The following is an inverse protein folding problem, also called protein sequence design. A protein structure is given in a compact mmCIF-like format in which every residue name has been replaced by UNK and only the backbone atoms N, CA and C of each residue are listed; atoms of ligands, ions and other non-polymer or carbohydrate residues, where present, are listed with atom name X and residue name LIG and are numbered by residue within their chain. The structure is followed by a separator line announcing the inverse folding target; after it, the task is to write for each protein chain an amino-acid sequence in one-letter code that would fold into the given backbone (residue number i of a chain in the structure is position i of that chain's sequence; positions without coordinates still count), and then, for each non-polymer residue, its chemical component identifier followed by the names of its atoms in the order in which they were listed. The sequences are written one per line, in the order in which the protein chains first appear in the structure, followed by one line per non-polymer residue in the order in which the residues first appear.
data_IF_555086168585
#
_entry.id   IF_555086168585
#
_cell.length_a   1.000
_cell.length_b   1.000
_cell.length_c   1.000
_cell.angle_alpha   90.00
_cell.angle_beta   90.00
_cell.angle_gamma   90.00
#
_symmetry.space_group_name_H-M   'P 1'
#
loop_
_entity.id
_entity.type
_entity.pdbx_description
1 polymer ?
#
# COMPACT_ATOMS: atom_id res chain seq x y z
N UNK A 1 -10.63 8.78 -19.66
CA UNK A 1 -10.23 7.73 -18.71
C UNK A 1 -10.26 8.63 -18.05
N UNK A 2 -11.13 8.28 -16.44
CA UNK A 2 -10.78 8.50 -15.01
C UNK A 2 -9.18 8.33 -14.62
N UNK A 3 -8.82 9.55 -13.80
CA UNK A 3 -7.76 9.38 -12.99
C UNK A 3 -7.26 7.88 -12.59
N UNK A 4 -6.46 7.13 -12.60
CA UNK A 4 -5.97 5.65 -12.13
C UNK A 4 -5.61 5.89 -10.79
N UNK A 5 -5.65 5.23 -9.55
CA UNK A 5 -4.86 5.60 -8.55
C UNK A 5 -3.30 5.60 -8.36
N UNK A 6 -2.97 4.84 -9.23
CA UNK A 6 -1.14 5.46 -9.25
C UNK A 6 -0.88 6.10 -10.42
N UNK A 7 -1.63 7.03 -10.86
CA UNK A 7 -1.67 8.28 -11.67
C UNK A 7 -1.99 9.49 -10.26
N UNK A 8 -2.77 9.49 -9.34
CA UNK A 8 -3.12 9.93 -8.03
C UNK A 8 -2.04 10.56 -7.47
N UNK A 9 -1.04 9.17 -6.99
CA UNK A 9 -0.13 8.68 -6.24
C UNK A 9 1.54 9.33 -6.79
N UNK A 10 1.35 9.73 -8.07
CA UNK A 10 2.46 9.94 -8.55
C UNK A 10 2.53 11.62 -8.63
N UNK A 11 0.97 12.64 -8.48
CA UNK A 11 0.78 13.49 -8.09
C UNK A 11 1.17 14.16 -7.06
N UNK A 12 2.69 14.72 -7.24
CA UNK A 12 3.40 15.52 -5.83
C UNK A 12 2.87 16.45 -4.86
N UNK A 13 1.59 17.18 -5.29
CA UNK A 13 0.86 18.35 -5.05
C UNK A 13 0.08 17.75 -3.95
N UNK A 14 -0.17 16.77 -3.39
CA UNK A 14 -1.49 16.38 -2.50
C UNK A 14 -1.36 15.10 -1.88
N UNK A 15 -0.53 14.75 -0.31
CA UNK A 15 -0.41 13.78 0.02
C UNK A 15 -1.98 13.20 0.33
N UNK A 16 -2.14 11.77 -0.44
CA UNK A 16 -3.34 10.82 -0.17
C UNK A 16 -3.43 10.49 1.64
N UNK A 17 -4.33 10.24 1.93
CA UNK A 17 -4.97 9.78 3.62
C UNK A 17 -5.59 8.76 3.05
N UNK A 18 -5.45 7.47 3.93
CA UNK A 18 -5.97 6.27 3.69
C UNK A 18 -5.75 5.54 5.07
N UNK A 19 -6.55 4.52 4.98
CA UNK A 19 -6.80 3.29 6.72
C UNK A 19 -6.08 2.07 6.12
N UNK A 20 -6.07 1.22 6.80
CA UNK A 20 -6.01 -0.22 7.03
C UNK A 20 -6.95 -0.77 7.18
N UNK A 21 -7.22 -1.87 6.32
CA UNK A 21 -8.71 -2.65 6.74
C UNK A 21 -8.53 -4.28 7.01
N UNK A 22 -8.87 -4.56 8.06
CA UNK A 22 -8.47 -5.43 8.71
C UNK A 22 -9.73 -6.35 9.14
N UNK A 23 -11.10 -5.63 8.81
CA UNK A 23 -12.36 -6.49 9.64
C UNK A 23 -12.72 -6.48 8.00
N UNK A 24 -12.93 -7.85 7.96
CA UNK A 24 -13.50 -8.72 6.23
C UNK A 24 -15.08 -8.30 6.23
N UNK A 25 -15.13 -7.32 6.11
CA UNK A 25 -17.08 -6.32 6.41
C UNK A 25 -16.55 -5.41 5.02
N UNK A 26 -17.72 -5.70 4.53
CA UNK A 26 -17.81 -4.57 3.22
C UNK A 26 -18.13 -3.29 3.68
N UNK A 27 -19.32 -3.38 4.84
CA UNK A 27 -19.70 -2.12 5.24
C UNK A 27 -18.68 -1.11 5.75
N UNK A 28 -17.77 -1.78 5.95
CA UNK A 28 -16.83 -0.43 7.06
C UNK A 28 -15.75 -0.35 5.93
N UNK A 29 -15.50 -0.43 4.67
CA UNK A 29 -15.24 0.22 3.48
C UNK A 29 -16.53 1.27 2.97
N UNK A 30 -17.48 1.08 3.14
CA UNK A 30 -18.69 2.10 2.41
C UNK A 30 -18.47 3.28 3.89
N UNK A 31 -18.35 2.85 5.14
CA UNK A 31 -18.18 3.56 6.39
C UNK A 31 -16.88 4.57 5.71
N UNK A 32 -15.46 3.82 5.36
CA UNK A 32 -14.31 4.85 5.19
C UNK A 32 -14.57 5.10 4.05
N UNK A 33 -14.98 5.19 2.81
CA UNK A 33 -15.54 5.55 1.79
C UNK A 33 -16.06 6.88 2.14
N UNK A 34 -17.75 6.96 2.55
CA UNK A 34 -17.93 8.13 3.25
C UNK A 34 -17.75 8.82 4.51
N UNK A 35 -16.43 8.31 5.00
CA UNK A 35 -15.87 9.12 5.81
C UNK A 35 -14.49 10.59 5.31
N UNK A 36 -14.35 10.20 3.99
CA UNK A 36 -13.85 10.48 2.75
C UNK A 36 -12.74 10.53 2.72
N UNK A 37 -11.83 9.26 3.15
CA UNK A 37 -10.53 8.67 2.59
C UNK A 37 -10.24 8.45 1.61
N UNK A 38 -9.02 9.17 0.69
CA UNK A 38 -8.57 8.75 -0.40
C UNK A 38 -8.52 7.12 -0.58
N UNK A 39 -7.95 6.12 0.10
CA UNK A 39 -7.71 5.49 -0.41
C UNK A 39 -7.80 4.27 0.80
N UNK A 40 -7.42 2.94 0.44
CA UNK A 40 -7.57 1.79 1.85
C UNK A 40 -6.27 0.84 1.27
N UNK A 41 -6.44 0.20 2.27
CA UNK A 41 -4.90 -0.61 2.36
C UNK A 41 -5.78 -2.43 2.72
N UNK A 42 -5.57 -3.05 1.86
CA UNK A 42 -6.56 -4.32 2.47
C UNK A 42 -5.48 -5.18 3.10
N UNK A 43 -5.50 -5.42 4.10
CA UNK A 43 -4.14 -5.93 5.24
C UNK A 43 -4.34 -7.97 5.37
N UNK A 44 -3.73 -8.28 4.10
CA UNK A 44 -3.54 -9.81 4.32
C UNK A 44 -2.53 -10.50 5.03
N UNK A 45 -1.25 -9.48 5.99
CA UNK A 45 0.09 -10.08 6.34
C UNK A 45 -1.07 -10.30 7.85
N UNK A 46 -1.52 -8.83 8.26
CA UNK A 46 -2.13 -8.87 10.13
C UNK A 46 -3.11 -9.14 10.34
N UNK A 47 -4.19 -9.78 9.65
CA UNK A 47 -5.59 -9.59 9.20
C UNK A 47 -6.13 -10.70 8.60
N UNK A 48 -6.60 -11.95 9.10
CA UNK A 48 -7.73 -12.84 8.81
C UNK A 48 -8.92 -12.10 7.49
N UNK A 49 -7.70 -11.47 5.89
CA UNK A 49 -8.82 -11.71 5.37
C UNK A 49 -8.33 -12.45 4.14
N UNK A 50 -9.19 -13.38 3.75
CA UNK A 50 -9.51 -13.95 2.43
C UNK A 50 -8.94 -13.05 1.14
N UNK A 51 -8.69 -14.29 0.05
CA UNK A 51 -8.68 -13.59 -1.32
C UNK A 51 -10.06 -12.90 -1.67
N UNK A 52 -10.79 -13.89 -1.67
CA UNK A 52 -12.52 -13.25 -2.34
C UNK A 52 -12.85 -12.29 -0.75
N UNK A 53 -12.34 -11.77 0.28
CA UNK A 53 -12.76 -10.91 0.87
C UNK A 53 -12.27 -9.25 0.36
N UNK A 54 -11.09 -9.78 -0.34
CA UNK A 54 -10.37 -8.77 -0.89
C UNK A 54 -10.78 -8.07 -2.03
N UNK A 55 -11.10 -9.69 -3.05
CA UNK A 55 -12.44 -9.01 -4.25
C UNK A 55 -13.39 -8.16 -4.12
N UNK A 56 -14.30 -8.62 -2.89
CA UNK A 56 -15.21 -7.86 -2.71
C UNK A 56 -15.33 -6.75 -2.18
N UNK A 57 -14.35 -6.15 -0.97
CA UNK A 57 -13.70 -5.51 -0.90
C UNK A 57 -13.45 -3.97 -1.98
N UNK A 58 -12.71 -4.65 -3.05
CA UNK A 58 -11.97 -3.93 -4.11
C UNK A 58 -13.26 -3.26 -4.92
N UNK A 59 -14.39 -4.11 -4.89
CA UNK A 59 -15.31 -3.83 -5.72
C UNK A 59 -15.79 -2.38 -5.44
N UNK A 60 -16.31 -3.29 -4.18
CA UNK A 60 -17.16 -1.85 -3.44
C UNK A 60 -16.24 -0.66 -3.37
N UNK A 61 -14.77 -0.47 -2.83
CA UNK A 61 -14.07 0.31 -2.68
C UNK A 61 -14.02 1.11 -3.99
N UNK A 62 -13.79 0.76 -4.87
CA UNK A 62 -13.32 1.39 -6.40
C UNK A 62 -14.86 1.98 -6.88
N UNK A 63 -15.84 1.22 -6.45
CA UNK A 63 -17.32 1.84 -6.47
C UNK A 63 -17.66 3.34 -6.08
N UNK A 64 -16.79 3.40 -5.25
CA UNK A 64 -16.52 4.48 -4.55
C UNK A 64 -15.80 5.48 -4.17
N UNK A 65 -15.11 5.30 -5.16
CA UNK A 65 -14.33 6.31 -5.37
C UNK A 65 -12.79 5.84 -5.00
N UNK A 66 -12.36 4.80 -3.93
CA UNK A 66 -11.67 5.09 -3.31
C UNK A 66 -10.35 4.29 -4.36
N UNK A 67 -9.20 4.59 -3.84
CA UNK A 67 -7.99 3.66 -3.92
C UNK A 67 -8.09 2.19 -3.59
N UNK A 68 -7.42 1.16 -3.71
CA UNK A 68 -7.71 -0.21 -3.47
C UNK A 68 -5.93 -0.73 -3.29
N UNK A 69 -5.13 -0.79 -1.99
CA UNK A 69 -4.14 -1.09 -2.22
C UNK A 69 -3.90 -2.95 -1.36
N UNK A 70 -3.13 -3.58 -1.83
CA UNK A 70 -3.19 -4.88 -0.43
C UNK A 70 -1.70 -4.98 -0.44
N UNK A 71 -1.96 -4.97 0.74
CA UNK A 71 -0.61 -5.73 1.61
C UNK A 71 -0.64 -7.54 1.63
N UNK A 72 0.55 -8.25 0.52
CA UNK A 72 0.21 -9.29 1.08
C UNK A 72 0.94 -10.03 1.77
N UNK A 73 0.57 -10.92 2.42
CA UNK A 73 1.40 -11.90 3.56
C UNK A 73 2.51 -12.09 3.24
N UNK A 74 2.53 -12.48 1.68
CA UNK A 74 4.21 -13.29 1.77
C UNK A 74 4.83 -12.79 0.19
N UNK A 75 5.56 -13.23 -0.71
CA UNK A 75 5.99 -12.78 -2.22
C UNK A 75 5.33 -13.98 -3.20
N UNK A 76 4.46 -14.95 -2.56
CA UNK A 76 4.13 -16.12 -3.45
C UNK A 76 3.33 -15.31 -5.08
N UNK A 77 3.95 -16.12 -6.13
CA UNK A 77 3.59 -15.41 -7.09
C UNK A 77 2.11 -15.69 -7.56
N UNK A 78 1.81 -16.72 -6.90
CA UNK A 78 0.26 -17.47 -7.52
C UNK A 78 -0.90 -16.22 -6.85
N UNK A 79 -0.92 -15.48 -5.67
CA UNK A 79 -1.54 -14.85 -5.09
C UNK A 79 -1.34 -13.39 -5.35
N UNK A 80 -0.03 -13.13 -5.42
CA UNK A 80 -0.02 -11.76 -6.35
C UNK A 80 -0.58 -11.85 -7.67
N UNK A 81 -0.25 -12.11 -8.39
CA UNK A 81 -1.32 -12.83 -9.88
C UNK A 81 -2.71 -12.73 -9.64
N UNK A 82 -3.22 -13.48 -8.79
CA UNK A 82 -4.75 -13.15 -8.67
C UNK A 82 -4.90 -12.26 -7.75
N UNK A 83 -4.83 -11.52 -7.20
CA UNK A 83 -4.74 -10.27 -6.65
C UNK A 83 -5.13 -9.19 -7.43
N UNK A 84 -4.00 -8.89 -8.19
CA UNK A 84 -3.53 -7.82 -9.56
C UNK A 84 -4.85 -8.40 -10.33
N UNK A 85 -5.38 -9.83 -10.80
CA UNK A 85 -5.92 -9.93 -11.77
C UNK A 85 -7.75 -9.34 -11.26
N UNK A 86 -7.64 -10.01 -9.70
CA UNK A 86 -8.93 -9.04 -9.25
C UNK A 86 -9.42 -8.12 -9.31
N UNK A 87 -8.19 -6.93 -9.96
CA UNK A 87 -8.26 -5.39 -10.94
C UNK A 87 -8.31 -4.46 -9.26
N UNK A 88 -6.63 -4.76 -8.41
CA UNK A 88 -6.56 -3.75 -7.02
C UNK A 88 -6.14 -2.64 -7.80
N UNK A 89 -5.73 -1.88 -7.37
CA UNK A 89 -4.84 -0.65 -7.93
C UNK A 89 -3.03 -0.54 -8.07
N UNK A 90 -3.16 -1.92 -6.53
CA UNK A 90 -1.63 -2.43 -7.08
C UNK A 90 -1.47 -2.88 -5.25
N UNK A 91 -0.36 -3.32 -5.10
CA UNK A 91 0.29 -4.39 -3.95
C UNK A 91 1.10 -3.57 -3.12
N UNK A 92 1.32 -4.12 -2.10
CA UNK A 92 2.19 -3.77 -0.89
C UNK A 92 3.17 -5.15 -0.64
N UNK A 93 4.32 -4.99 -1.09
CA UNK A 93 5.35 -6.24 -0.37
C UNK A 93 5.57 -6.14 0.48
N UNK A 94 5.56 -6.30 1.90
CA UNK A 94 5.97 -6.55 3.28
C UNK A 94 7.77 -7.09 2.98
N UNK A 95 8.74 -6.52 3.86
CA UNK A 95 9.70 -7.38 4.43
C UNK A 95 10.72 -7.28 3.13
N UNK A 96 10.77 -6.37 1.91
CA UNK A 96 11.97 -6.25 1.39
C UNK A 96 13.03 -5.61 1.77
N UNK A 97 14.42 -6.33 2.05
CA UNK A 97 15.42 -6.42 3.01
C UNK A 97 16.83 -5.80 2.05
N UNK A 98 16.71 -6.45 0.58
CA UNK A 98 17.63 -6.42 -0.58
C UNK A 98 16.93 -6.49 -2.12
N UNK A 99 18.04 -5.49 -2.88
CA UNK A 99 17.57 -5.25 -4.34
C UNK A 99 17.21 -6.80 -4.84
N UNK A 100 17.69 -8.05 -4.62
CA UNK A 100 17.37 -8.76 -5.34
C UNK A 100 15.92 -9.46 -4.67
N UNK A 101 15.46 -9.34 -3.27
CA UNK A 101 14.10 -9.00 -2.78
C UNK A 101 12.77 -7.96 -3.59
N UNK A 102 13.65 -6.85 -3.57
CA UNK A 102 12.36 -5.83 -4.77
C UNK A 102 12.49 -6.52 -5.96
N UNK A 103 13.97 -7.00 -6.47
CA UNK A 103 13.43 -7.65 -8.10
C UNK A 103 12.16 -8.26 -8.27
N UNK A 104 12.68 -9.44 -7.14
CA UNK A 104 11.55 -10.63 -7.51
C UNK A 104 10.01 -9.91 -7.09
N UNK A 105 10.41 -9.16 -6.03
CA UNK A 105 8.96 -8.56 -6.03
C UNK A 105 8.14 -8.43 -7.18
N UNK A 106 8.81 -6.79 -8.07
CA UNK A 106 8.31 -6.72 -8.95
C UNK A 106 8.38 -7.31 -10.58
N UNK A 107 9.03 -8.40 -10.31
CA UNK A 107 9.14 -9.07 -11.18
C UNK A 107 7.74 -10.22 -11.26
N UNK A 108 6.84 -10.41 -10.36
CA UNK A 108 5.70 -11.21 -10.05
C UNK A 108 4.78 -10.05 -10.25
N UNK A 109 4.51 -8.58 -10.13
CA UNK A 109 3.66 -7.66 -10.77
C UNK A 109 3.68 -7.70 -12.40
N UNK A 110 5.01 -7.36 -12.92
CA UNK A 110 4.68 -7.06 -14.58
C UNK A 110 4.60 -8.47 -14.83
N UNK A 111 4.07 -7.99 -16.48
CA UNK A 111 3.93 -8.85 -17.62
C UNK A 111 5.40 -9.18 -18.49
N UNK A 112 5.93 -9.85 -19.28
CA UNK A 112 6.80 -9.96 -20.07
C UNK A 112 6.84 -8.92 -20.70
N UNK A 113 8.14 -8.47 -21.45
CA UNK A 113 9.56 -9.18 -21.07
C UNK A 113 10.21 -8.31 -19.62
N UNK A 114 9.61 -7.80 -18.54
CA UNK A 114 9.57 -6.92 -17.73
C UNK A 114 9.74 -7.88 -16.07
N UNK A 115 8.81 -9.30 -16.27
CA UNK A 115 8.70 -9.93 -15.20
C UNK A 115 7.41 -11.42 -15.56
N UNK A 116 6.87 -11.48 -14.99
CA UNK A 116 6.38 -13.10 -14.91
C UNK A 116 5.17 -13.36 -15.00
N UNK A 117 4.35 -12.01 -14.70
CA UNK A 117 2.95 -12.33 -14.41
C UNK A 117 2.21 -12.44 -15.64
N UNK A 118 1.58 -13.69 -15.34
CA UNK A 118 0.58 -14.06 -16.47
C UNK A 118 -0.85 -13.75 -16.90
N UNK A 119 -0.63 -13.97 -18.29
CA UNK A 119 -2.01 -12.95 -19.02
C UNK A 119 -3.36 -13.78 -18.49
N UNK A 120 -4.12 -12.65 -17.91
CA UNK A 120 -5.79 -13.20 -17.22
C UNK A 120 -6.71 -12.14 -18.04
N UNK A 121 -6.72 -11.99 -19.11
CA UNK A 121 -7.60 -10.88 -20.01
C UNK A 121 -8.96 -10.95 -19.45
N UNK A 122 -9.26 -12.45 -19.56
CA UNK A 122 -10.80 -12.72 -19.32
C UNK A 122 -11.25 -12.43 -17.14
N UNK A 123 -9.97 -12.06 -16.73
CA UNK A 123 -10.17 -11.43 -15.20
C UNK A 123 -10.98 -10.05 -14.97
N UNK A 124 -11.02 -9.89 -13.79
CA UNK A 124 -11.83 -7.99 -13.56
C UNK A 124 -10.78 -7.28 -14.39
N UNK A 125 -9.41 -8.00 -13.99
CA UNK A 125 -8.59 -6.82 -14.44
C UNK A 125 -8.81 -6.41 -16.02
N UNK A 126 -8.73 -7.52 -16.70
CA UNK A 126 -9.55 -7.35 -17.99
C UNK A 126 -10.55 -6.87 -18.64
N UNK A 127 -11.33 -6.43 -17.55
CA UNK A 127 -13.39 -5.67 -18.12
C UNK A 127 -13.59 -7.20 -18.05
N UNK A 128 -13.43 -8.57 -17.73
CA UNK A 128 -14.09 -9.93 -18.08
C UNK A 128 -13.78 -10.02 -19.67
N UNK A 129 -12.71 -9.83 -20.58
CA UNK A 129 -12.51 -10.11 -21.91
C UNK A 129 -12.95 -9.17 -23.00
N UNK A 130 -13.36 -7.83 -21.86
CA UNK A 130 -14.11 -6.50 -22.97
C UNK A 130 -12.92 -5.83 -23.44
N UNK A 131 -11.45 -6.02 -22.74
CA UNK A 131 -10.41 -5.41 -22.83
C UNK A 131 -9.52 -5.95 -24.15
N UNK A 132 -8.58 -4.80 -24.67
CA UNK A 132 -7.86 -5.71 -26.16
C UNK A 132 -6.36 -6.09 -25.01
N UNK A 133 -5.64 -6.94 -25.80
CA UNK A 133 -4.87 -7.73 -24.84
C UNK A 133 -3.81 -6.47 -24.70
N UNK A 134 -3.35 -5.11 -25.73
CA UNK A 134 -2.82 -4.17 -25.44
C UNK A 134 -3.21 -3.27 -24.37
N UNK A 135 -4.45 -3.50 -23.94
CA UNK A 135 -5.30 -2.32 -23.18
C UNK A 135 -5.14 -3.03 -21.93
N UNK A 136 -5.28 -4.03 -22.01
CA UNK A 136 -4.84 -4.90 -20.40
C UNK A 136 -3.03 -4.86 -19.92
N UNK A 137 -2.53 -5.34 -21.27
CA UNK A 137 -0.92 -4.95 -20.86
C UNK A 137 -0.37 -3.64 -20.66
N UNK A 138 -1.20 -2.52 -21.34
CA UNK A 138 -0.88 -1.00 -20.79
C UNK A 138 -1.46 -0.63 -19.65
N UNK A 139 -2.64 -1.09 -19.29
CA UNK A 139 -3.29 -1.17 -17.74
C UNK A 139 -1.87 -1.58 -16.78
N UNK A 140 -1.50 -3.20 -16.58
CA UNK A 140 -0.81 -3.55 -15.73
C UNK A 140 0.71 -2.54 -15.79
N UNK A 141 1.60 -2.39 -16.89
CA UNK A 141 2.50 -1.46 -16.68
C UNK A 141 1.95 0.05 -16.36
N UNK A 142 1.11 0.96 -16.19
CA UNK A 142 1.16 1.93 -16.51
C UNK A 142 0.11 2.41 -15.11
N UNK A 143 -0.76 1.64 -14.56
CA UNK A 143 -1.96 1.44 -13.60
C UNK A 143 -1.69 1.27 -12.41
N UNK A 144 -1.01 0.00 -12.41
CA UNK A 144 -1.19 -0.46 -10.74
C UNK A 144 -0.05 -0.58 -10.13
N UNK A 145 0.14 -0.18 -8.84
CA UNK A 145 1.24 0.24 -7.75
C UNK A 145 2.06 -0.80 -7.44
N UNK A 146 2.81 -1.06 -7.79
CA UNK A 146 4.32 -1.59 -7.64
C UNK A 146 4.95 -1.23 -6.16
N UNK A 147 4.32 -1.61 -4.88
CA UNK A 147 5.15 -0.99 -3.52
C UNK A 147 5.80 -1.76 -3.01
N UNK A 148 6.71 -1.92 -2.27
CA UNK A 148 7.56 -2.66 -1.37
C UNK A 148 7.56 -1.84 0.20
N UNK A 149 7.62 -2.40 1.35
CA UNK A 149 7.61 -1.91 2.33
C UNK A 149 9.42 -1.81 3.01
N UNK A 150 9.71 -0.81 3.43
CA UNK A 150 11.04 -0.53 3.92
C UNK A 150 11.15 -0.40 5.62
N UNK A 151 11.36 -1.39 6.27
CA UNK A 151 10.64 -1.92 7.62
C UNK A 151 11.81 -2.80 8.29
N UNK A 152 13.34 -3.23 7.82
CA UNK A 152 14.36 -3.42 8.35
C UNK A 152 14.90 -2.73 8.42
N UNK A 153 16.23 -2.73 9.13
CA UNK A 153 17.99 -2.25 9.16
C UNK A 153 18.67 -2.25 8.03
N UNK A 154 18.83 -3.72 7.62
CA UNK A 154 19.24 -4.19 5.97
C UNK A 154 18.50 -3.26 5.28
N UNK A 155 17.54 -3.34 5.26
CA UNK A 155 16.57 -2.43 3.56
C UNK A 155 17.36 -1.19 3.73
N UNK A 156 17.37 -0.29 4.80
CA UNK A 156 18.22 1.33 5.12
C UNK A 156 19.82 1.37 4.55
N UNK A 157 20.47 0.23 4.77
CA UNK A 157 21.49 0.21 4.16
C UNK A 157 21.75 0.18 2.80
N UNK A 158 20.85 -0.36 2.02
CA UNK A 158 20.56 -1.07 0.80
C UNK A 158 19.50 0.04 0.03
N UNK A 159 19.46 1.14 0.46
CA UNK A 159 18.00 2.01 -0.05
C UNK A 159 17.96 2.22 -1.17
N UNK A 160 19.09 2.89 -1.83
CA UNK A 160 19.64 3.29 -3.36
C UNK A 160 19.32 2.70 -4.31
N UNK A 161 20.25 1.04 -3.54
CA UNK A 161 19.98 0.02 -4.55
C UNK A 161 18.36 -0.68 -4.66
N UNK A 162 17.49 -0.24 -3.81
CA UNK A 162 16.39 -1.18 -3.78
C UNK A 162 15.24 -0.34 -4.71
N UNK A 163 15.60 1.37 -4.58
CA UNK A 163 14.71 2.13 -5.04
C UNK A 163 15.02 2.46 -6.39
N UNK A 164 16.33 1.83 -6.85
CA UNK A 164 17.16 1.79 -8.29
C UNK A 164 16.19 0.66 -9.26
N UNK A 165 15.20 -0.32 -8.27
CA UNK A 165 14.76 -1.69 -8.87
C UNK A 165 14.01 -0.74 -10.50
N UNK A 166 14.16 -1.58 -11.32
CA UNK A 166 13.09 -1.35 -12.72
C UNK A 166 11.53 -1.57 -12.20
N UNK A 167 10.91 -0.76 -12.75
CA UNK A 167 9.41 -1.20 -12.29
C UNK A 167 9.02 -0.85 -10.93
N UNK A 168 9.69 -0.67 -9.74
CA UNK A 168 9.07 -0.43 -8.72
C UNK A 168 8.68 1.17 -8.88
N UNK A 169 7.13 1.45 -8.24
CA UNK A 169 6.56 2.93 -8.28
C UNK A 169 6.11 3.17 -7.24
N UNK A 170 6.54 2.70 -6.15
CA UNK A 170 5.75 3.31 -4.48
C UNK A 170 6.99 2.54 -3.59
N UNK A 171 7.17 3.19 -2.30
CA UNK A 171 7.80 2.68 -1.39
C UNK A 171 6.91 3.05 0.01
N UNK A 172 7.23 2.36 0.75
CA UNK A 172 6.71 2.61 2.03
C UNK A 172 7.25 2.43 3.20
N UNK A 173 7.62 3.20 4.10
CA UNK A 173 7.95 2.88 5.68
C UNK A 173 7.24 2.51 6.60
N UNK A 174 8.02 0.69 7.34
CA UNK A 174 6.88 0.21 8.10
C UNK A 174 7.91 0.64 9.12
N UNK A 175 6.81 1.91 10.56
CA UNK A 175 7.86 2.47 11.31
C UNK A 175 7.60 1.28 12.09
N UNK A 176 6.88 0.31 12.75
CA UNK A 176 6.60 -0.37 13.57
C UNK A 176 7.49 -0.90 13.83
N UNK A 177 7.93 -2.26 12.53
CA UNK A 177 9.22 -3.10 12.02
C UNK A 177 9.81 -2.54 12.28
N UNK A 178 11.00 -1.33 12.10
CA UNK A 178 11.49 -0.61 11.45
C UNK A 178 12.12 -0.04 12.93
N UNK A 179 11.25 -0.24 13.87
CA UNK A 179 11.43 0.26 15.70
C UNK A 179 12.03 -0.89 16.01
N UNK A 180 11.31 -2.15 15.64
CA UNK A 180 11.58 -3.34 16.39
C UNK A 180 13.14 -3.82 15.55
N UNK A 181 13.46 -3.55 14.20
CA UNK A 181 14.28 -4.25 13.49
C UNK A 181 15.69 -3.71 14.10
N UNK A 182 15.48 -2.22 14.37
CA UNK A 182 16.93 -1.71 15.16
C UNK A 182 16.68 -1.51 16.76
N UNK A 183 15.79 -2.21 17.63
CA UNK A 183 15.61 -2.11 18.27
C UNK A 183 15.58 -0.36 19.22
N UNK A 184 14.98 0.79 18.73
CA UNK A 184 14.93 1.91 18.72
C UNK A 184 13.62 2.53 18.61
N UNK A 185 13.23 3.55 19.60
CA UNK A 185 11.81 3.79 19.15
C UNK A 185 11.31 4.78 18.52
N UNK A 186 10.47 4.27 17.57
CA UNK A 186 10.46 5.39 16.50
C UNK A 186 10.73 6.78 16.33
N UNK A 187 10.35 7.36 17.35
CA UNK A 187 10.59 9.10 18.03
C UNK A 187 12.10 9.19 18.51
N UNK A 188 13.13 8.44 18.15
CA UNK A 188 14.64 8.51 18.55
C UNK A 188 15.11 8.92 17.02
N UNK A 189 16.18 9.70 17.37
CA UNK A 189 16.74 11.35 16.15
C UNK A 189 17.60 10.36 14.93
N UNK A 190 17.94 9.03 15.46
CA UNK A 190 18.57 7.52 14.57
C UNK A 190 17.37 7.76 13.17
N UNK A 191 16.38 7.24 14.40
CA UNK A 191 15.13 6.86 13.20
C UNK A 191 14.84 7.48 11.95
N UNK A 192 14.71 9.04 12.69
CA UNK A 192 14.17 10.28 12.19
C UNK A 192 14.82 10.42 11.02
N UNK A 193 16.22 10.75 11.58
CA UNK A 193 17.54 10.81 10.31
C UNK A 193 17.66 9.60 9.09
N UNK A 194 17.26 8.34 9.65
CA UNK A 194 17.22 7.34 8.55
C UNK A 194 16.14 7.57 7.62
N UNK A 195 14.48 7.85 7.85
CA UNK A 195 13.53 8.12 7.59
C UNK A 195 13.49 8.98 6.53
N UNK A 196 14.67 10.07 6.92
CA UNK A 196 14.60 11.34 6.24
C UNK A 196 15.43 10.93 5.18
N UNK A 197 16.69 10.16 5.05
CA UNK A 197 17.23 9.61 4.40
C UNK A 197 16.15 8.72 2.97
N UNK A 198 15.36 8.01 3.59
CA UNK A 198 14.15 7.29 2.46
C UNK A 198 13.50 8.18 1.98
N UNK A 199 13.21 9.04 2.49
CA UNK A 199 12.78 10.53 1.76
C UNK A 199 13.46 11.08 0.60
N UNK A 200 14.62 11.07 1.32
CA UNK A 200 15.27 12.28 0.01
C UNK A 200 15.67 11.20 -1.02
N UNK A 201 16.00 9.79 -0.78
CA UNK A 201 16.40 8.97 -1.87
C UNK A 201 14.95 8.95 -2.88
N UNK A 202 13.76 8.76 -2.62
CA UNK A 202 12.57 8.70 -3.07
C UNK A 202 12.25 9.59 -4.14
N UNK A 203 12.40 10.99 -3.45
CA UNK A 203 12.57 12.48 -3.54
C UNK A 203 13.14 12.70 -5.18
N UNK A 204 14.44 12.15 -5.18
CA UNK A 204 15.60 12.22 -5.90
C UNK A 204 14.87 11.11 -7.55
N UNK A 205 14.45 9.82 -7.13
CA UNK A 205 14.18 9.19 -7.98
C UNK A 205 12.72 9.47 -8.65
N UNK A 206 11.72 10.45 -8.14
CA UNK A 206 10.77 10.33 -8.09
C UNK A 206 9.80 9.55 -7.63
N UNK A 207 9.56 8.77 -6.34
CA UNK A 207 9.01 7.62 -6.23
C UNK A 207 8.14 7.96 -4.72
N UNK A 208 6.98 7.71 -4.95
CA UNK A 208 5.91 7.99 -3.94
C UNK A 208 6.48 7.45 -2.57
N UNK A 209 6.28 8.21 -1.73
CA UNK A 209 6.99 7.68 -0.34
C UNK A 209 5.26 7.77 0.71
N UNK A 210 5.59 6.42 1.41
CA UNK A 210 4.62 6.32 2.20
C UNK A 210 5.15 6.19 4.02
N UNK A 211 3.60 5.98 5.15
CA UNK A 211 4.03 6.04 5.89
C UNK A 211 2.60 5.77 6.25
N UNK A 212 2.48 4.69 7.74
CA UNK A 212 1.05 4.50 8.54
C UNK A 212 1.61 5.45 10.01
N UNK A 213 0.98 5.98 10.44
CA UNK A 213 0.68 6.80 11.73
C UNK A 213 -0.68 6.35 12.65
N UNK A 214 -0.58 6.96 14.25
CA UNK A 214 -1.80 6.41 14.53
C UNK A 214 -2.33 7.59 14.79
N UNK A 215 -2.56 8.68 14.78
CA UNK A 215 -3.46 9.61 14.29
C UNK A 215 -3.34 11.15 13.50
N UNK A 216 -4.54 11.67 14.01
CA UNK A 216 -4.06 12.91 12.75
C UNK A 216 -2.97 14.11 12.63
N UNK A 217 -2.44 14.25 14.00
CA UNK A 217 -1.75 15.37 14.39
C UNK A 217 0.08 14.63 13.42
N UNK A 218 -0.01 13.07 14.28
CA UNK A 218 1.25 12.93 12.98
C UNK A 218 0.92 12.45 11.29
N UNK A 219 0.03 12.28 10.67
CA UNK A 219 -0.19 12.47 9.91
C UNK A 219 -0.08 13.80 9.42
N UNK A 220 -0.48 15.10 9.82
CA UNK A 220 -0.05 16.61 9.13
C UNK A 220 1.36 16.44 9.12
N UNK A 221 2.24 16.03 10.34
CA UNK A 221 3.52 15.95 10.29
C UNK A 221 4.01 15.35 9.32
N UNK A 222 3.55 14.23 9.17
CA UNK A 222 3.97 13.57 7.13
C UNK A 222 3.38 13.74 6.34
N UNK A 223 2.60 14.81 5.89
CA UNK A 223 2.58 15.63 4.99
C UNK A 223 3.54 16.98 4.60
N UNK A 224 3.64 17.82 5.81
CA UNK A 224 5.19 18.44 5.98
C UNK A 224 6.10 18.06 5.29
N UNK A 225 6.75 16.87 5.82
CA UNK A 225 7.68 16.27 5.41
C UNK A 225 7.84 15.38 4.10
N UNK A 226 6.56 15.77 3.44
CA UNK A 226 6.79 15.24 2.25
C UNK A 226 6.34 14.30 1.56
N UNK A 227 5.64 13.12 2.26
CA UNK A 227 5.42 11.50 2.55
C UNK A 227 4.04 11.89 1.50
N UNK A 228 3.94 10.93 0.03
CA UNK A 228 2.82 11.17 -0.39
C UNK A 228 1.74 10.50 -0.09
N UNK A 229 1.71 9.59 0.55
CA UNK A 229 0.16 8.75 1.06
C UNK A 229 0.37 8.54 2.14
N UNK A 230 -0.23 8.40 3.65
CA UNK A 230 -0.19 8.36 4.85
C UNK A 230 -1.30 7.36 5.09
N UNK A 231 -1.05 6.33 5.76
CA UNK A 231 -2.44 5.37 6.48
C UNK A 231 -2.10 5.85 8.02
N UNK A 232 -3.55 6.24 8.09
CA UNK A 232 -3.91 6.63 9.40
C UNK A 232 -5.04 5.61 10.15
N UNK A 233 -4.28 5.00 11.46
CA UNK A 233 -4.92 3.97 12.54
C UNK A 233 -5.80 3.11 11.42
N UNK A 234 -6.09 1.94 11.93
CA UNK A 234 -6.30 1.26 11.00
C UNK A 234 -8.41 1.08 11.33
N UNK A 235 -9.34 0.38 10.94
CA UNK A 235 -10.68 -0.05 11.24
C UNK A 235 -11.24 -0.85 12.73
N UNK A 236 -10.37 -1.34 12.88
CA UNK A 236 -10.20 -2.22 14.41
C UNK A 236 -9.91 -1.74 15.24
N UNK A 237 -8.83 -0.40 15.25
CA UNK A 237 -8.44 0.61 16.20
C UNK A 237 -9.39 1.18 16.47
N UNK A 238 -9.98 2.33 15.27
CA UNK A 238 -10.64 3.02 15.38
C UNK A 238 -12.19 2.49 16.20
N UNK A 239 -12.69 1.70 15.81
CA UNK A 239 -13.82 0.90 16.45
C UNK A 239 -13.56 0.59 17.65
N UNK A 240 -12.85 -0.10 18.03
CA UNK A 240 -12.33 -0.58 19.55
C UNK A 240 -12.31 0.36 20.18
N UNK A 241 -11.68 1.43 19.69
CA UNK A 241 -11.00 2.83 20.73
C UNK A 241 -12.52 3.20 21.29
N UNK A 242 -13.07 4.21 20.26
CA UNK A 242 -14.37 4.59 20.55
C UNK A 242 -15.74 3.51 21.20
N UNK A 243 -15.33 1.96 21.17
CA UNK A 243 -15.66 1.07 22.20
C UNK A 243 -15.95 1.17 23.38
N UNK A 244 -14.79 1.21 23.81
CA UNK A 244 -14.02 1.72 25.02
C UNK A 244 -14.05 3.12 25.51
N UNK A 245 -14.05 3.90 24.92
CA UNK A 245 -14.36 5.46 25.59
C UNK A 245 -16.07 5.30 26.10
N UNK A 246 -16.36 4.48 25.40
CA UNK A 246 -17.86 4.88 25.47
C UNK A 246 -18.09 3.75 26.75
N UNK A 247 -17.81 2.43 26.87
CA UNK A 247 -17.92 1.82 28.12
C UNK A 247 -17.22 2.52 29.48
N UNK A 248 -15.84 3.16 29.53
CA UNK A 248 -15.39 3.64 30.43
C UNK A 248 -16.16 5.12 30.69
N UNK A 249 -17.01 5.80 29.80
CA UNK A 249 -17.87 6.89 30.22
C UNK A 249 -19.06 6.69 31.07
N UNK A 250 -19.66 5.27 30.62
CA UNK A 250 -20.44 4.74 31.35
C UNK A 250 -19.97 4.16 32.73
N UNK A 251 -18.63 3.86 32.97
CA UNK A 251 -19.05 3.64 34.07
C UNK A 251 -18.10 4.59 35.43
N UNK A 252 -18.48 5.52 35.05
CA UNK A 252 -18.21 6.78 35.58
C UNK A 252 -19.00 7.44 36.19
#
# INVERSE_FOLDING_TARGET
MAESFADRLSVRAKTLFGTWVKIPAIEVVELLANAGFDYIVLDMEHAPLTLEAAYRATVVAQGMGLGVLVRVPDRSGSLVQRLLDSGVDGLLVPRVMSPEMAAAAIEAMCFEPQGRRGLGITSRAGRWGQDSVDKYLAHGKGRVVRGIQIEDREALHAIEAIAATPGLNAMFIGMGDLSLSTGLPSNHPEIERLVSRVLDVCSERHLPCGTAVANVEAARQCRERGFSFVMVNNDAGMLGKTARDICAGLAA
#
